data_IF_406336336951
#
_entry.id   IF_406336336951
#
_cell.length_a   1.000
_cell.length_b   1.000
_cell.length_c   1.000
_cell.angle_alpha   90.00
_cell.angle_beta   90.00
_cell.angle_gamma   90.00
#
_symmetry.space_group_name_H-M   'P 1'
#
loop_
_entity.id
_entity.type
_entity.pdbx_description
1 polymer ?
#
# COMPACT_ATOMS: atom_id res chain seq x y z
N UNK A 1 -52.97 -25.16 5.09
CA UNK A 1 -52.71 -26.05 6.50
C UNK A 1 -50.88 -26.06 6.33
N UNK A 2 -51.00 -25.34 7.42
CA UNK A 2 -49.38 -24.91 8.20
C UNK A 2 -48.92 -26.53 8.78
N UNK A 3 -47.81 -26.64 8.28
CA UNK A 3 -47.30 -27.98 9.44
C UNK A 3 -46.63 -27.10 10.77
N UNK A 4 -47.22 -27.46 11.95
CA UNK A 4 -46.20 -26.90 13.04
C UNK A 4 -45.07 -28.26 12.96
N UNK A 5 -43.75 -27.96 12.85
CA UNK A 5 -42.42 -28.67 13.62
C UNK A 5 -42.81 -28.49 15.09
N UNK A 6 -43.15 -29.62 15.75
CA UNK A 6 -42.99 -29.74 17.31
C UNK A 6 -40.90 -29.78 17.50
N UNK A 7 -40.67 -28.90 18.66
CA UNK A 7 -39.56 -28.67 19.10
C UNK A 7 -38.80 -30.17 19.38
N UNK A 8 -37.88 -30.59 18.49
CA UNK A 8 -37.06 -31.68 19.30
C UNK A 8 -36.59 -31.52 20.44
N UNK A 9 -37.04 -32.61 21.43
CA UNK A 9 -36.30 -32.76 22.89
C UNK A 9 -35.00 -33.18 22.60
N UNK A 10 -34.53 -32.93 23.03
CA UNK A 10 -32.33 -32.77 23.16
C UNK A 10 -32.31 -33.84 24.01
N UNK A 11 -31.57 -34.70 24.07
CA UNK A 11 -31.04 -35.99 24.74
C UNK A 11 -30.06 -35.32 25.95
N UNK A 12 -30.31 -35.62 26.77
CA UNK A 12 -29.86 -35.35 28.21
C UNK A 12 -28.43 -35.54 28.08
N UNK A 13 -27.95 -36.30 27.31
CA UNK A 13 -26.52 -36.57 26.84
C UNK A 13 -25.93 -35.51 25.58
N UNK A 14 -27.04 -34.94 24.92
CA UNK A 14 -26.73 -34.23 24.14
C UNK A 14 -26.89 -32.81 24.58
N UNK A 15 -27.52 -32.12 25.40
CA UNK A 15 -27.25 -31.36 26.28
C UNK A 15 -25.92 -30.85 27.31
N UNK A 16 -25.73 -31.93 27.88
CA UNK A 16 -24.52 -32.36 28.61
C UNK A 16 -23.12 -32.22 27.82
N UNK A 17 -22.86 -32.58 26.47
CA UNK A 17 -22.09 -32.62 25.47
C UNK A 17 -22.23 -31.26 24.77
N UNK A 18 -22.98 -30.51 24.83
CA UNK A 18 -23.66 -28.80 24.32
C UNK A 18 -22.89 -28.10 25.72
N UNK A 19 -23.06 -28.07 26.67
CA UNK A 19 -23.03 -27.66 28.15
C UNK A 19 -21.10 -27.67 28.28
N UNK A 20 -20.78 -29.12 28.00
CA UNK A 20 -19.39 -29.39 28.15
C UNK A 20 -18.65 -28.43 26.85
N UNK A 21 -19.21 -28.50 25.59
CA UNK A 21 -18.67 -27.51 24.18
C UNK A 21 -18.75 -26.28 25.18
N UNK A 22 -19.76 -25.76 25.76
CA UNK A 22 -19.82 -23.93 25.70
C UNK A 22 -19.33 -23.64 27.02
N UNK A 23 -18.71 -24.69 28.05
CA UNK A 23 -17.39 -24.45 29.19
C UNK A 23 -16.40 -24.80 28.55
N UNK A 24 -15.78 -25.54 27.61
CA UNK A 24 -14.46 -25.47 26.99
C UNK A 24 -14.30 -24.04 25.91
N UNK A 25 -15.56 -23.50 25.29
CA UNK A 25 -14.85 -22.51 24.83
C UNK A 25 -14.68 -21.42 25.86
N UNK A 26 -15.38 -21.09 26.89
CA UNK A 26 -15.63 -19.98 28.05
C UNK A 26 -14.00 -19.96 28.68
N UNK A 27 -13.58 -21.87 29.22
CA UNK A 27 -12.72 -21.58 29.26
C UNK A 27 -11.11 -21.18 28.60
N UNK A 28 -11.08 -21.22 27.36
CA UNK A 28 -10.55 -21.21 26.18
C UNK A 28 -10.42 -19.28 25.99
N UNK A 29 -11.47 -18.77 26.36
CA UNK A 29 -11.19 -17.52 26.33
C UNK A 29 -10.46 -16.54 27.43
N UNK A 30 -11.29 -17.25 28.72
CA UNK A 30 -10.56 -16.83 29.96
C UNK A 30 -8.90 -17.41 30.21
N UNK A 31 -8.55 -18.48 29.47
CA UNK A 31 -7.05 -19.23 29.67
C UNK A 31 -5.92 -18.17 28.80
N UNK A 32 -6.54 -17.59 27.69
CA UNK A 32 -6.22 -16.70 26.53
C UNK A 32 -5.67 -15.14 27.31
N UNK A 33 -6.42 -14.76 28.40
CA UNK A 33 -6.26 -13.51 28.99
C UNK A 33 -5.16 -14.26 30.42
N UNK A 34 -4.83 -15.43 30.72
CA UNK A 34 -3.66 -15.87 31.61
C UNK A 34 -2.73 -16.17 30.62
N UNK A 35 -2.54 -15.92 29.70
CA UNK A 35 -1.15 -16.25 28.47
C UNK A 35 -1.11 -15.08 28.09
N UNK A 36 -2.02 -13.92 27.85
CA UNK A 36 -1.54 -12.48 27.46
C UNK A 36 0.13 -11.70 28.29
N UNK A 37 1.23 -12.37 27.28
CA UNK A 37 2.17 -11.71 27.54
C UNK A 37 1.76 -10.16 27.37
N UNK A 38 2.94 -9.63 28.64
CA UNK A 38 2.26 -8.22 28.89
C UNK A 38 3.59 -7.51 27.80
N UNK A 39 3.76 -7.92 26.74
CA UNK A 39 4.01 -6.91 25.51
C UNK A 39 3.32 -7.05 24.46
N UNK A 40 1.86 -6.10 24.83
CA UNK A 40 1.50 -5.55 23.78
C UNK A 40 2.48 -4.27 23.47
N UNK A 41 2.23 -3.16 22.85
CA UNK A 41 2.64 -2.07 22.70
C UNK A 41 1.65 -1.12 23.14
N UNK A 42 1.93 -0.80 24.02
CA UNK A 42 1.17 0.50 25.01
C UNK A 42 1.75 1.42 24.08
N UNK A 43 0.87 2.07 23.27
CA UNK A 43 0.77 3.88 22.97
C UNK A 43 0.65 4.44 24.20
N UNK A 44 2.19 4.49 24.69
CA UNK A 44 2.26 5.65 25.77
C UNK A 44 2.10 7.35 24.78
N UNK A 45 1.01 7.10 24.57
CA UNK A 45 1.05 9.04 24.72
C UNK A 45 1.29 9.54 25.51
N UNK A 46 2.79 10.54 25.24
CA UNK A 46 3.01 10.95 26.18
C UNK A 46 2.34 12.03 27.27
N UNK A 47 2.27 12.46 28.45
CA UNK A 47 1.72 12.94 29.35
C UNK A 47 1.61 14.33 28.43
N UNK A 48 0.87 14.93 28.35
CA UNK A 48 0.19 16.26 27.81
C UNK A 48 1.12 17.28 28.99
N UNK A 49 1.98 17.77 29.27
CA UNK A 49 2.75 18.64 30.10
C UNK A 49 1.66 20.10 30.13
N UNK A 50 1.44 20.22 30.96
CA UNK A 50 0.76 22.02 31.14
C UNK A 50 2.12 22.41 31.14
N UNK A 51 2.09 23.09 29.91
CA UNK A 51 3.54 24.09 29.85
C UNK A 51 3.31 25.57 30.84
N UNK A 52 3.73 25.53 32.10
CA UNK A 52 3.39 27.21 32.87
C UNK A 52 4.57 27.96 31.86
N UNK A 53 3.94 28.91 32.35
CA UNK A 53 5.06 29.91 31.29
C UNK A 53 6.45 30.49 32.61
N UNK A 54 7.27 29.41 32.23
CA UNK A 54 8.77 29.71 32.43
C UNK A 54 9.71 30.18 31.86
N UNK A 55 10.31 31.71 31.94
CA UNK A 55 10.89 32.19 31.22
C UNK A 55 12.55 31.07 30.27
N UNK A 56 12.62 31.53 29.32
CA UNK A 56 13.84 30.82 28.19
C UNK A 56 14.55 30.97 28.95
N UNK A 57 15.99 29.56 29.48
CA UNK A 57 17.31 30.07 29.88
C UNK A 57 17.92 29.73 28.51
N UNK A 58 18.96 30.55 27.93
CA UNK A 58 19.21 30.79 26.38
C UNK A 58 20.06 29.75 25.66
N UNK A 59 20.61 28.39 26.65
CA UNK A 59 22.03 27.19 26.18
C UNK A 59 21.63 25.74 25.92
N UNK A 60 20.81 25.41 25.18
CA UNK A 60 20.35 24.76 24.80
C UNK A 60 19.60 24.26 23.63
N UNK A 61 19.37 25.49 22.82
CA UNK A 61 19.00 24.83 21.47
C UNK A 61 20.20 24.25 20.71
N UNK A 62 20.04 23.22 20.61
CA UNK A 62 20.56 22.58 19.35
C UNK A 62 20.00 22.58 18.18
N UNK A 63 20.20 23.70 17.59
CA UNK A 63 20.21 24.41 16.02
C UNK A 63 20.14 23.19 15.08
N UNK A 64 19.21 22.53 15.04
CA UNK A 64 18.89 21.34 13.40
C UNK A 64 18.74 22.40 12.44
N UNK A 65 19.80 23.24 12.29
CA UNK A 65 19.55 23.83 10.78
C UNK A 65 19.48 22.75 9.50
N UNK A 66 18.47 22.34 9.70
CA UNK A 66 17.95 21.31 8.29
C UNK A 66 18.40 22.46 7.18
N UNK A 67 19.70 22.72 6.55
CA UNK A 67 19.93 23.52 5.68
C UNK A 67 19.73 22.02 4.18
N UNK A 68 18.61 22.23 3.96
CA UNK A 68 18.43 21.72 2.79
C UNK A 68 19.58 22.44 1.60
N UNK A 69 20.33 21.81 1.54
CA UNK A 69 21.38 22.13 0.40
C UNK A 69 20.76 21.90 -0.89
N UNK A 70 20.45 22.63 -2.17
CA UNK A 70 20.43 22.39 -3.00
C UNK A 70 21.87 21.61 -3.56
N UNK A 71 21.57 20.10 -3.55
CA UNK A 71 22.74 19.32 -4.54
C UNK A 71 22.83 19.47 -6.04
N UNK A 72 23.52 20.37 -6.66
CA UNK A 72 23.29 20.24 -7.96
C UNK A 72 24.28 19.27 -8.49
N UNK A 73 23.83 18.81 -9.67
CA UNK A 73 24.58 17.48 -10.06
C UNK A 73 26.45 17.63 -10.20
N UNK A 74 27.00 16.91 -10.42
CA UNK A 74 28.51 17.51 -11.00
C UNK A 74 28.60 16.85 -12.27
N UNK A 75 28.25 16.16 -13.18
CA UNK A 75 28.49 15.87 -14.22
C UNK A 75 26.88 16.79 -14.96
N UNK A 76 26.98 17.68 -15.75
CA UNK A 76 26.16 17.70 -17.11
C UNK A 76 25.61 16.35 -17.85
N UNK A 77 24.08 15.97 -18.10
CA UNK A 77 23.55 15.30 -18.76
C UNK A 77 24.46 15.58 -20.00
N UNK A 78 24.89 14.77 -20.87
CA UNK A 78 25.19 14.97 -22.61
C UNK A 78 24.23 13.97 -23.08
N UNK A 79 23.53 14.53 -23.86
CA UNK A 79 22.66 13.47 -24.65
C UNK A 79 23.24 13.66 -26.22
N UNK A 80 23.83 12.61 -26.67
CA UNK A 80 24.73 12.34 -27.78
C UNK A 80 23.35 13.38 -29.09
N UNK A 81 24.54 13.64 -30.16
CA UNK A 81 23.35 13.77 -31.67
C UNK A 81 22.57 12.87 -31.84
N UNK A 82 23.18 11.95 -31.95
CA UNK A 82 21.67 10.72 -32.41
C UNK A 82 20.62 10.21 -31.66
N UNK A 83 20.54 10.53 -30.56
CA UNK A 83 19.37 10.97 -29.54
C UNK A 83 20.03 9.98 -28.17
N UNK A 84 18.72 9.45 -27.67
CA UNK A 84 19.08 8.42 -26.61
C UNK A 84 18.56 6.89 -27.25
N UNK A 85 19.31 5.97 -26.69
CA UNK A 85 18.84 4.32 -26.70
C UNK A 85 17.41 3.94 -26.10
N UNK A 86 17.15 3.27 -26.73
CA UNK A 86 15.64 2.58 -26.29
C UNK A 86 15.73 1.41 -25.02
N UNK A 87 15.54 1.10 -23.78
CA UNK A 87 16.27 0.33 -23.03
C UNK A 87 15.07 -0.87 -23.81
N UNK A 88 16.01 -2.28 -23.03
CA UNK A 88 15.32 -3.53 -23.27
C UNK A 88 13.57 -3.21 -22.36
N UNK A 89 12.86 -4.49 -22.88
CA UNK A 89 11.39 -4.28 -22.76
C UNK A 89 11.25 -4.77 -20.98
N UNK A 90 12.42 -5.40 -21.13
CA UNK A 90 12.33 -5.95 -19.01
C UNK A 90 12.40 -4.92 -18.56
N UNK A 91 13.18 -3.64 -19.12
CA UNK A 91 12.73 -2.70 -18.06
C UNK A 91 11.59 -1.66 -17.99
N UNK A 92 11.03 -2.32 -18.55
CA UNK A 92 9.72 -1.19 -19.10
C UNK A 92 8.82 -0.90 -17.53
N UNK A 93 9.25 -1.60 -16.46
CA UNK A 93 8.07 -1.97 -15.33
C UNK A 93 9.36 -1.72 -13.98
N UNK A 94 10.73 -1.30 -14.32
CA UNK A 94 11.74 -1.11 -13.48
C UNK A 94 11.18 -0.02 -13.16
N UNK A 95 11.42 -0.15 -11.48
CA UNK A 95 11.39 0.68 -10.49
C UNK A 95 12.58 0.75 -10.08
N UNK A 96 13.59 1.73 -10.22
CA UNK A 96 15.41 1.42 -9.08
C UNK A 96 15.64 1.16 -8.32
N UNK A 97 14.30 2.79 -7.58
CA UNK A 97 14.79 2.96 -5.98
C UNK A 97 13.91 2.10 -5.05
N UNK A 98 13.16 1.02 -5.83
CA UNK A 98 12.43 0.27 -4.89
C UNK A 98 12.90 -1.32 -5.25
N UNK A 99 13.67 -1.49 -6.28
CA UNK A 99 14.41 -2.85 -6.72
C UNK A 99 14.65 -3.67 -5.38
N UNK A 100 14.27 -4.75 -4.75
CA UNK A 100 14.60 -5.29 -3.68
C UNK A 100 15.67 -5.94 -4.01
N UNK A 101 16.45 -6.56 -5.16
CA UNK A 101 17.54 -7.00 -5.35
C UNK A 101 18.64 -6.23 -5.00
N UNK A 102 18.48 -4.63 -5.47
CA UNK A 102 19.79 -3.52 -5.27
C UNK A 102 19.39 -3.46 -3.67
N UNK A 103 18.14 -3.16 -2.69
CA UNK A 103 18.56 -2.71 -1.53
C UNK A 103 18.73 -3.95 -0.78
N UNK A 104 18.71 -5.46 -1.02
CA UNK A 104 19.02 -6.65 -0.24
C UNK A 104 20.76 -6.46 -0.33
N UNK A 105 21.15 -5.80 -1.51
CA UNK A 105 22.67 -5.84 -1.74
C UNK A 105 23.74 -4.86 -0.88
N UNK A 106 22.82 -3.62 -0.45
CA UNK A 106 22.95 -2.56 0.46
C UNK A 106 23.75 -2.90 1.61
N UNK A 107 24.91 -2.81 2.13
CA UNK A 107 25.71 -3.07 3.12
C UNK A 107 25.10 -2.09 4.59
N UNK A 108 24.82 -2.36 5.83
CA UNK A 108 24.55 -1.53 6.93
C UNK A 108 23.26 -0.83 7.01
N UNK A 109 22.17 -1.44 6.39
CA UNK A 109 20.69 -1.07 6.37
C UNK A 109 20.20 -1.93 8.01
N UNK A 110 19.96 -0.65 8.82
CA UNK A 110 19.04 -1.02 9.77
C UNK A 110 17.78 -0.98 10.07
N UNK A 111 17.91 -2.73 10.14
CA UNK A 111 16.61 -3.79 9.97
C UNK A 111 15.44 -3.27 10.82
N UNK A 112 15.79 -2.70 11.99
CA UNK A 112 15.23 -2.20 13.52
C UNK A 112 14.55 -1.35 13.06
N UNK A 113 15.30 -0.29 12.45
CA UNK A 113 14.23 1.40 11.99
C UNK A 113 13.67 0.92 10.10
N UNK A 114 13.29 -0.54 9.99
CA UNK A 114 13.07 -0.56 8.50
C UNK A 114 13.59 -0.29 7.49
N UNK A 115 14.93 0.85 7.50
CA UNK A 115 15.77 1.15 6.10
C UNK A 115 15.61 0.53 4.84
N UNK A 116 15.51 -0.86 5.15
CA UNK A 116 15.22 -1.64 4.32
C UNK A 116 14.18 -1.53 3.06
N UNK A 117 13.17 -0.91 3.65
CA UNK A 117 11.68 -0.50 2.88
C UNK A 117 11.80 0.55 2.72
N UNK A 118 12.20 1.68 2.86
CA UNK A 118 12.09 2.83 2.19
C UNK A 118 13.09 2.92 0.74
N UNK A 119 12.87 4.23 -0.01
CA UNK A 119 13.12 3.95 -0.93
C UNK A 119 14.65 4.47 -0.89
N UNK A 120 15.89 3.47 -2.15
CA UNK A 120 17.21 3.38 -1.83
C UNK A 120 17.30 3.50 -3.40
N UNK A 121 17.63 4.78 -4.14
CA UNK A 121 18.03 4.57 -5.69
C UNK A 121 19.75 3.93 -5.81
N UNK A 122 19.61 3.16 -6.52
CA UNK A 122 21.35 3.21 -7.15
C UNK A 122 22.07 4.27 -7.48
N UNK A 123 23.80 4.19 -7.55
CA UNK A 123 24.03 5.38 -7.93
C UNK A 123 23.68 5.94 -9.47
N UNK A 124 24.44 7.17 -9.92
CA UNK A 124 23.94 7.41 -11.29
C UNK A 124 24.82 6.50 -12.32
N UNK A 125 26.03 6.28 -11.92
CA UNK A 125 26.83 5.09 -12.78
C UNK A 125 26.13 3.99 -13.04
N UNK A 126 25.68 3.25 -11.91
CA UNK A 126 24.49 1.85 -12.51
C UNK A 126 23.15 2.22 -13.29
N UNK A 127 22.88 3.43 -13.03
CA UNK A 127 21.65 3.81 -14.00
C UNK A 127 21.64 3.76 -15.64
N UNK A 128 20.57 2.89 -16.04
CA UNK A 128 20.26 3.20 -17.20
C UNK A 128 20.07 4.14 -17.79
N UNK A 129 20.73 4.51 -18.74
CA UNK A 129 20.29 6.07 -19.75
C UNK A 129 19.78 5.56 -21.01
N UNK A 130 18.74 5.71 -21.13
CA UNK A 130 17.56 4.85 -22.10
C UNK A 130 15.97 5.79 -22.03
N UNK A 131 15.51 5.48 -23.09
CA UNK A 131 14.06 5.25 -23.50
C UNK A 131 13.24 4.23 -22.90
N UNK A 132 12.28 4.23 -22.43
CA UNK A 132 11.39 3.52 -21.80
C UNK A 132 11.17 3.05 -23.07
N UNK A 133 10.80 1.98 -23.79
CA UNK A 133 10.00 1.55 -25.09
C UNK A 133 8.34 1.46 -24.45
N UNK A 134 7.62 1.87 -25.09
CA UNK A 134 5.70 1.15 -24.89
C UNK A 134 5.70 0.15 -24.44
N UNK A 135 4.64 -0.44 -24.32
CA UNK A 135 4.19 -1.94 -24.14
C UNK A 135 3.81 -2.40 -25.36
N UNK A 136 4.10 -3.41 -25.69
CA UNK A 136 3.68 -4.18 -27.30
C UNK A 136 1.99 -4.19 -27.60
N UNK A 137 1.54 -3.42 -28.54
CA UNK A 137 0.34 -3.13 -28.92
C UNK A 137 -0.02 -2.01 -28.47
N UNK A 138 1.05 -1.17 -27.31
CA UNK A 138 0.12 0.34 -27.06
C UNK A 138 -0.86 0.50 -27.82
N UNK A 139 -2.05 1.49 -27.62
CA UNK A 139 -2.65 2.53 -28.26
C UNK A 139 -2.86 3.65 -27.37
N UNK A 140 -2.52 4.84 -28.68
CA UNK A 140 -2.68 6.01 -27.80
C UNK A 140 -3.74 6.33 -26.64
N UNK A 141 -3.92 7.11 -25.92
CA UNK A 141 -4.91 6.99 -24.96
C UNK A 141 -6.20 7.59 -25.34
N UNK A 142 -6.83 7.16 -24.66
CA UNK A 142 -8.25 7.34 -24.52
C UNK A 142 -8.33 9.25 -24.44
N UNK A 143 -8.81 10.38 -25.22
CA UNK A 143 -9.04 11.66 -24.60
C UNK A 143 -10.03 11.94 -23.62
N UNK A 144 -9.44 12.66 -22.39
CA UNK A 144 -10.68 12.65 -21.81
C UNK A 144 -12.01 13.71 -22.68
N UNK A 145 -13.31 13.63 -21.93
CA UNK A 145 -13.49 12.71 -20.29
C UNK A 145 -13.82 11.64 -20.51
N UNK A 146 -13.93 10.88 -21.71
CA UNK A 146 -13.97 9.34 -21.42
C UNK A 146 -13.16 8.52 -21.02
N UNK A 147 -11.70 9.15 -20.80
CA UNK A 147 -10.43 8.13 -20.51
C UNK A 147 -10.86 8.57 -18.75
N UNK A 148 -11.76 9.14 -18.15
CA UNK A 148 -12.38 8.44 -16.81
C UNK A 148 -12.77 7.14 -16.47
N UNK A 149 -13.66 6.92 -17.75
CA UNK A 149 -14.14 5.77 -17.38
C UNK A 149 -13.61 4.52 -17.74
N UNK A 150 -12.58 4.64 -19.37
CA UNK A 150 -12.04 3.97 -20.20
C UNK A 150 -10.51 4.20 -19.99
N UNK A 151 -9.64 2.75 -19.88
CA UNK A 151 -8.30 2.61 -20.59
C UNK A 151 -8.08 1.60 -21.69
N UNK A 152 -7.32 1.60 -22.66
CA UNK A 152 -6.82 0.44 -22.91
C UNK A 152 -6.40 -0.55 -22.12
N UNK A 153 -6.59 -2.11 -22.12
CA UNK A 153 -5.77 -3.33 -21.66
C UNK A 153 -4.57 -3.49 -21.94
N UNK A 154 -4.29 -3.15 -23.64
CA UNK A 154 -2.69 -3.34 -23.82
C UNK A 154 -2.03 -2.14 -23.65
N UNK A 155 -2.51 -1.48 -22.95
CA UNK A 155 -1.46 0.00 -21.77
C UNK A 155 -1.09 -0.03 -20.70
N UNK A 156 -2.06 -1.21 -19.60
CA UNK A 156 -1.51 -1.48 -18.99
C UNK A 156 -2.13 -3.06 -18.25
N UNK A 157 -1.13 -3.89 -19.20
CA UNK A 157 -0.67 -5.38 -19.58
C UNK A 157 -0.44 -5.98 -17.86
N UNK A 158 -1.44 -5.71 -16.86
CA UNK A 158 -1.67 -6.83 -15.71
C UNK A 158 -2.81 -6.66 -15.25
N UNK A 159 -3.29 -7.86 -15.46
CA UNK A 159 -4.89 -8.47 -14.59
C UNK A 159 -4.74 -8.48 -13.50
N UNK A 160 -3.63 -8.67 -12.45
CA UNK A 160 -3.77 -8.92 -11.78
C UNK A 160 -4.33 -8.27 -10.55
N UNK A 161 -4.37 -6.74 -10.41
CA UNK A 161 -4.96 -6.03 -10.11
C UNK A 161 -6.46 -6.35 -9.54
N UNK A 162 -7.05 -6.29 -11.16
CA UNK A 162 -8.44 -6.27 -11.48
C UNK A 162 -9.38 -7.88 -11.14
N UNK A 163 -8.30 -8.78 -10.51
CA UNK A 163 -8.86 -10.45 -10.27
C UNK A 163 -9.17 -9.64 -8.68
N UNK A 164 -7.99 -9.21 -7.75
CA UNK A 164 -7.97 -8.88 -6.24
C UNK A 164 -8.75 -8.11 -6.15
N UNK A 165 -8.65 -6.89 -6.84
CA UNK A 165 -9.55 -5.50 -6.82
C UNK A 165 -11.10 -5.67 -6.61
N UNK A 166 -11.43 -6.70 -7.98
CA UNK A 166 -12.81 -6.71 -8.71
C UNK A 166 -14.05 -7.20 -7.93
N UNK A 167 -14.23 -7.39 -6.39
CA UNK A 167 -14.90 -7.41 -5.79
C UNK A 167 -15.40 -5.79 -4.76
N UNK A 168 -14.59 -4.97 -5.39
CA UNK A 168 -14.60 -3.87 -4.71
C UNK A 168 -15.39 -3.15 -5.81
N UNK A 169 -15.86 -3.20 -7.41
CA UNK A 169 -16.19 -2.76 -8.51
C UNK A 169 -15.28 -1.62 -8.60
N UNK A 170 -13.43 -1.84 -8.64
CA UNK A 170 -12.99 -0.58 -8.76
C UNK A 170 -12.75 -0.74 -10.33
N UNK A 171 -12.18 -1.90 -10.84
CA UNK A 171 -12.04 -1.90 -12.19
C UNK A 171 -12.71 -3.19 -13.07
N UNK A 172 -13.12 -3.31 -14.03
CA UNK A 172 -13.78 -4.25 -14.78
C UNK A 172 -12.96 -4.49 -16.09
N UNK A 173 -13.08 -6.13 -16.52
CA UNK A 173 -12.77 -6.29 -18.26
C UNK A 173 -13.97 -5.96 -18.79
N UNK A 174 -13.66 -5.11 -19.86
CA UNK A 174 -14.65 -4.80 -20.87
C UNK A 174 -14.18 -4.53 -22.53
N UNK A 175 -14.02 -6.16 -22.90
CA UNK A 175 -13.49 -6.15 -24.35
C UNK A 175 -12.22 -5.75 -24.66
N UNK A 176 -11.55 -5.21 -25.36
CA UNK A 176 -10.22 -4.12 -25.05
C UNK A 176 -9.70 -3.27 -23.64
N UNK A 177 -11.01 -2.72 -23.52
CA UNK A 177 -10.58 -2.07 -22.72
C UNK A 177 -10.66 -2.31 -20.85
N UNK A 178 -10.06 -1.35 -19.95
CA UNK A 178 -10.23 -1.61 -19.06
C UNK A 178 -11.44 -0.76 -18.50
N UNK A 179 -12.86 -0.72 -17.96
CA UNK A 179 -13.85 0.19 -17.70
C UNK A 179 -13.59 0.62 -16.38
N UNK A 180 -13.65 1.68 -15.26
CA UNK A 180 -13.56 2.27 -14.11
C UNK A 180 -15.25 2.46 -13.98
N UNK A 181 -16.29 1.79 -13.22
CA UNK A 181 -17.83 2.27 -13.12
C UNK A 181 -17.56 3.21 -11.79
N UNK A 182 -16.80 3.85 -11.37
CA UNK A 182 -16.81 4.56 -10.23
C UNK A 182 -16.99 3.59 -8.80
N UNK A 183 -17.55 4.22 -7.88
CA UNK A 183 -17.53 3.96 -6.40
C UNK A 183 -16.22 3.51 -6.14
N UNK A 184 -15.25 3.99 -6.11
CA UNK A 184 -14.04 3.85 -5.09
C UNK A 184 -14.70 4.02 -3.97
N UNK A 185 -14.68 2.97 -2.38
CA UNK A 185 -14.81 3.24 -1.11
C UNK A 185 -14.34 4.06 -0.10
N UNK A 186 -13.19 4.95 -1.31
CA UNK A 186 -12.19 5.96 -0.30
C UNK A 186 -13.43 7.45 -0.25
N UNK A 187 -14.15 7.31 -0.74
CA UNK A 187 -15.12 8.49 -0.94
C UNK A 187 -16.84 8.52 -0.21
N UNK A 188 -16.57 9.26 0.37
CA UNK A 188 -18.03 9.51 1.23
C UNK A 188 -19.62 9.40 0.14
N UNK A 189 -19.16 10.51 -0.78
CA UNK A 189 -20.39 10.35 -1.32
C UNK A 189 -20.02 10.02 -3.20
N UNK A 190 -19.36 9.14 -3.36
CA UNK A 190 -17.81 8.37 -4.94
C UNK A 190 -17.27 9.62 -5.26
N UNK A 191 -16.39 9.50 -5.90
CA UNK A 191 -15.57 10.15 -6.37
C UNK A 191 -16.24 11.27 -7.72
N UNK A 192 -16.90 11.16 -7.67
CA UNK A 192 -17.59 11.94 -9.21
C UNK A 192 -17.97 13.42 -8.77
N UNK A 193 -18.70 13.27 -7.46
CA UNK A 193 -18.54 14.41 -6.26
C UNK A 193 -17.56 15.27 -6.91
N UNK A 194 -16.52 15.00 -6.31
CA UNK A 194 -15.54 15.95 -6.26
C UNK A 194 -14.59 16.40 -7.88
N UNK A 195 -15.16 15.44 -9.45
CA UNK A 195 -14.52 15.48 -9.73
C UNK A 195 -15.72 16.48 -11.34
N UNK A 196 -16.89 16.55 -10.95
CA UNK A 196 -17.96 17.33 -11.18
C UNK A 196 -18.09 18.72 -10.62
N UNK A 197 -17.33 19.18 -9.59
CA UNK A 197 -17.46 20.38 -9.02
C UNK A 197 -16.58 21.35 -9.62
#
# INVERSE_FOLDING_TARGET
MGRWCSPASAEPRSVQLLLLGVALVAASFYAGTLFQSSASPALILPPSVSRSPGSPNPQDASEFTKKVGVSYRTASISVPDYGLDVCPLEYNEHIPCHDAAYIRSLRNLDRSRHEDLEAKCPPREDSLFCLVPPPNDYKIPIRWPTSRDYVWRSNVNHSHLSEVKGGQNWVHENGKLWWFPGGGTHFKRGASEYIER
#
